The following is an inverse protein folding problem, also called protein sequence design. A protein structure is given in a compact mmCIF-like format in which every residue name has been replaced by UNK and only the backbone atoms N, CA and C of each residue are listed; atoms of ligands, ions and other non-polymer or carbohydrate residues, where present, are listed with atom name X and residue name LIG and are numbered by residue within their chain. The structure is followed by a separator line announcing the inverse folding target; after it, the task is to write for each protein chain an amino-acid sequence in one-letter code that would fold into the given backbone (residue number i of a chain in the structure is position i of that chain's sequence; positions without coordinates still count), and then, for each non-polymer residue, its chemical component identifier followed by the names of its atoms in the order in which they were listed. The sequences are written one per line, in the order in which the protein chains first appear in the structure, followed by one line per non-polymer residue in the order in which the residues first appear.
data_IF_549853047062
#
_entry.id   IF_549853047062
#
_cell.length_a   1.000
_cell.length_b   1.000
_cell.length_c   1.000
_cell.angle_alpha   90.00
_cell.angle_beta   90.00
_cell.angle_gamma   90.00
#
_symmetry.space_group_name_H-M   'P 1'
#
loop_
_entity.id
_entity.type
_entity.pdbx_description
1 polymer ?
#
# COMPACT_ATOMS: atom_id res chain seq x y z
N UNK A 1 -12.11 -68.47 -52.05
CA UNK A 1 -12.94 -68.47 -53.50
C UNK A 1 -12.88 -67.20 -53.69
N UNK A 2 -12.98 -66.25 -54.60
CA UNK A 2 -13.27 -65.44 -54.80
C UNK A 2 -14.13 -64.24 -54.99
N UNK A 3 -13.73 -62.76 -55.57
CA UNK A 3 -13.41 -62.38 -56.58
C UNK A 3 -13.79 -61.11 -56.44
N UNK A 4 -13.11 -59.49 -56.51
CA UNK A 4 -13.03 -57.98 -56.44
C UNK A 4 -14.04 -58.10 -57.66
N UNK A 5 -14.78 -56.19 -57.43
CA UNK A 5 -15.13 -55.73 -58.31
C UNK A 5 -15.86 -54.12 -57.79
N UNK A 6 -14.64 -53.18 -58.12
CA UNK A 6 -15.17 -51.98 -58.00
C UNK A 6 -15.55 -51.61 -59.28
N UNK A 7 -16.26 -50.35 -59.58
CA UNK A 7 -15.83 -49.29 -60.21
C UNK A 7 -16.63 -47.42 -60.26
N UNK A 8 -16.43 -46.57 -60.29
CA UNK A 8 -16.29 -45.20 -60.77
C UNK A 8 -17.47 -44.85 -60.60
N UNK A 9 -17.69 -43.64 -60.25
CA UNK A 9 -16.48 -42.11 -60.72
C UNK A 9 -17.09 -40.66 -60.05
N UNK A 10 -16.25 -39.92 -60.09
CA UNK A 10 -16.02 -38.89 -59.77
C UNK A 10 -16.92 -37.89 -59.02
N UNK A 11 -16.85 -36.48 -57.93
CA UNK A 11 -15.57 -35.41 -58.98
C UNK A 11 -15.42 -34.68 -57.84
N UNK A 12 -14.00 -34.00 -58.15
CA UNK A 12 -13.51 -32.73 -57.81
C UNK A 12 -13.59 -31.94 -57.83
N UNK A 13 -13.51 -31.27 -56.16
CA UNK A 13 -12.98 -29.51 -56.62
C UNK A 13 -12.94 -28.98 -55.26
N UNK A 14 -11.48 -28.90 -54.72
CA UNK A 14 -10.80 -27.71 -54.74
C UNK A 14 -10.90 -26.76 -53.71
N UNK A 15 -10.20 -26.43 -52.55
CA UNK A 15 -10.12 -25.07 -51.79
C UNK A 15 -10.61 -24.92 -50.78
N UNK A 16 -9.74 -25.08 -49.68
CA UNK A 16 -9.00 -24.01 -48.68
C UNK A 16 -9.19 -24.43 -47.50
N UNK A 17 -8.17 -23.88 -46.84
CA UNK A 17 -7.64 -24.74 -45.36
C UNK A 17 -8.06 -23.07 -45.10
N UNK A 18 -9.03 -23.41 -44.17
CA UNK A 18 -9.45 -22.55 -43.26
C UNK A 18 -8.41 -22.33 -41.65
N UNK A 19 -7.57 -21.89 -41.97
CA UNK A 19 -7.22 -21.11 -40.29
C UNK A 19 -8.28 -20.94 -39.78
N UNK A 20 -8.22 -21.69 -38.29
CA UNK A 20 -9.45 -21.35 -37.18
C UNK A 20 -8.80 -20.82 -35.96
N UNK A 21 -8.56 -19.37 -36.45
CA UNK A 21 -7.89 -18.41 -35.07
C UNK A 21 -9.73 -17.87 -34.39
N UNK A 22 -10.01 -18.92 -33.12
CA UNK A 22 -10.60 -18.27 -32.15
C UNK A 22 -9.78 -18.27 -30.68
N UNK A 23 -8.98 -17.24 -30.70
CA UNK A 23 -8.87 -17.11 -29.13
C UNK A 23 -10.05 -17.13 -28.27
N UNK A 24 -10.37 -18.20 -26.62
CA UNK A 24 -10.84 -17.87 -26.00
C UNK A 24 -10.05 -18.26 -24.74
N UNK A 25 -9.16 -17.46 -24.53
CA UNK A 25 -8.11 -17.44 -22.87
C UNK A 25 -9.51 -16.52 -22.32
N UNK A 26 -10.47 -17.38 -21.74
CA UNK A 26 -11.52 -17.09 -20.30
C UNK A 26 -10.23 -17.42 -19.54
N UNK A 27 -10.31 -16.00 -18.49
CA UNK A 27 -8.91 -16.54 -17.34
C UNK A 27 -9.83 -17.92 -16.57
N UNK A 28 -8.87 -18.37 -16.34
CA UNK A 28 -9.14 -19.61 -15.69
C UNK A 28 -8.91 -18.65 -14.25
N UNK A 29 -9.75 -19.08 -13.02
CA UNK A 29 -9.71 -18.89 -11.68
C UNK A 29 -8.45 -19.17 -10.71
N UNK A 30 -7.43 -18.37 -10.39
CA UNK A 30 -6.55 -18.26 -10.12
C UNK A 30 -6.70 -19.14 -9.03
N UNK A 31 -6.40 -20.28 -8.68
CA UNK A 31 -6.02 -21.31 -7.49
C UNK A 31 -4.60 -19.93 -6.58
N UNK A 32 -4.65 -19.96 -5.50
CA UNK A 32 -3.29 -19.92 -4.60
C UNK A 32 -3.55 -19.78 -2.83
N UNK A 33 -3.73 -20.59 -2.39
CA UNK A 33 -3.08 -20.21 -0.64
C UNK A 33 -2.72 -18.80 -0.79
N UNK A 34 -3.45 -18.41 0.10
CA UNK A 34 -3.02 -16.81 0.41
C UNK A 34 -2.33 -17.11 1.84
N UNK A 35 -0.97 -16.21 1.08
CA UNK A 35 0.11 -15.27 1.35
C UNK A 35 0.09 -15.19 3.08
N UNK A 36 -0.79 -15.80 4.38
CA UNK A 36 -0.67 -15.35 5.41
C UNK A 36 0.75 -15.44 6.14
N UNK A 37 1.31 -14.28 6.62
CA UNK A 37 2.47 -13.94 7.27
C UNK A 37 2.19 -13.50 8.85
N UNK A 38 2.57 -14.60 9.31
CA UNK A 38 2.40 -14.48 11.38
C UNK A 38 3.99 -14.12 11.96
N UNK A 39 4.72 -15.09 11.71
CA UNK A 39 5.98 -15.19 12.61
C UNK A 39 7.05 -14.19 11.99
N UNK A 40 6.90 -13.85 10.95
CA UNK A 40 8.44 -12.95 10.00
C UNK A 40 8.69 -12.05 10.53
N UNK A 41 7.85 -11.54 10.33
CA UNK A 41 7.86 -9.86 11.18
C UNK A 41 7.44 -10.16 12.98
N UNK A 42 8.25 -11.08 13.59
CA UNK A 42 8.19 -10.63 14.84
C UNK A 42 9.51 -10.34 15.66
N UNK A 43 10.39 -10.31 15.12
CA UNK A 43 12.00 -9.71 15.39
C UNK A 43 12.75 -9.54 14.12
N UNK A 44 13.80 -8.42 14.36
CA UNK A 44 14.75 -8.15 13.94
C UNK A 44 15.72 -9.41 13.23
N UNK A 45 16.07 -9.37 12.09
CA UNK A 45 16.84 -10.27 11.00
C UNK A 45 18.39 -9.87 11.88
N UNK A 46 18.84 -10.81 11.90
CA UNK A 46 20.61 -10.52 12.11
C UNK A 46 21.13 -8.92 11.05
N UNK A 47 20.58 -9.06 10.17
CA UNK A 47 20.97 -8.14 9.01
C UNK A 47 20.16 -8.13 7.87
N UNK A 48 20.00 -6.93 7.41
CA UNK A 48 19.18 -5.90 6.13
C UNK A 48 20.35 -5.51 5.50
N UNK A 49 19.79 -5.32 4.14
CA UNK A 49 20.76 -4.04 2.87
C UNK A 49 19.85 -3.39 2.45
N UNK A 50 20.06 -2.22 2.70
CA UNK A 50 19.84 -1.12 1.97
C UNK A 50 19.24 -1.20 0.69
N UNK A 51 18.45 -1.17 -0.01
CA UNK A 51 18.00 -0.51 -1.55
C UNK A 51 19.26 0.47 -2.34
N UNK A 52 19.35 -0.14 -3.65
CA UNK A 52 19.80 0.26 -4.01
C UNK A 52 19.57 2.32 -4.53
N UNK A 53 18.03 2.37 -4.87
CA UNK A 53 17.74 3.64 -4.50
C UNK A 53 16.89 4.51 -3.34
N UNK A 54 16.99 5.71 -3.30
CA UNK A 54 16.61 6.31 -1.93
C UNK A 54 14.99 5.80 -2.12
N UNK A 55 14.80 5.86 -0.84
CA UNK A 55 13.28 5.51 -0.07
C UNK A 55 12.25 6.53 -0.09
N UNK A 56 11.11 7.19 -0.55
CA UNK A 56 10.40 7.82 0.08
C UNK A 56 9.03 7.31 0.98
N UNK A 57 8.84 7.96 2.17
CA UNK A 57 7.97 7.61 3.00
C UNK A 57 6.52 8.33 2.74
N UNK A 58 5.46 7.42 2.32
CA UNK A 58 4.47 8.37 1.93
C UNK A 58 3.10 7.82 3.09
N UNK A 59 2.65 8.90 3.43
CA UNK A 59 2.06 8.81 4.86
C UNK A 59 0.18 8.66 4.54
N UNK A 60 -0.55 8.19 5.45
CA UNK A 60 -1.98 7.90 4.38
C UNK A 60 -2.56 9.14 5.22
N UNK A 61 -3.90 9.04 5.50
CA UNK A 61 -5.16 9.91 6.30
C UNK A 61 -4.75 10.10 7.38
N UNK A 62 -4.65 11.15 8.01
CA UNK A 62 -4.32 11.66 9.09
C UNK A 62 -2.20 11.76 8.96
N UNK A 63 -1.99 12.12 8.64
CA UNK A 63 -0.31 12.43 9.15
C UNK A 63 -0.71 13.41 9.81
N UNK A 64 -0.08 13.56 11.32
CA UNK A 64 0.09 14.45 11.92
C UNK A 64 0.44 15.93 12.11
N UNK A 65 -0.47 16.69 11.70
CA UNK A 65 -0.40 18.45 11.91
C UNK A 65 -1.40 18.68 12.89
N UNK A 66 -2.59 17.88 12.51
CA UNK A 66 -3.53 18.55 14.10
C UNK A 66 -4.77 16.90 13.86
N UNK A 67 -4.88 16.88 15.35
CA UNK A 67 -5.52 15.87 15.99
C UNK A 67 -6.90 15.72 16.70
N UNK A 68 -7.67 16.36 15.72
CA UNK A 68 -8.57 17.20 16.70
C UNK A 68 -9.69 15.85 16.10
N UNK A 69 -9.75 15.15 15.72
CA UNK A 69 -10.98 13.99 15.43
C UNK A 69 -11.42 13.07 16.20
N UNK A 70 -9.70 12.56 17.19
CA UNK A 70 -10.61 11.55 17.98
C UNK A 70 -11.16 11.75 18.76
N UNK A 71 -12.23 10.91 19.72
CA UNK A 71 -13.25 10.81 20.52
C UNK A 71 -12.77 11.80 21.48
N UNK A 72 -13.07 12.76 22.09
CA UNK A 72 -12.49 14.07 23.19
C UNK A 72 -12.42 12.90 24.14
N UNK A 73 -11.53 12.39 24.93
CA UNK A 73 -11.68 11.55 26.52
C UNK A 73 -10.35 11.88 27.07
N UNK A 74 -11.13 12.76 28.29
CA UNK A 74 -10.05 13.79 28.98
C UNK A 74 -8.69 13.49 29.61
N UNK A 75 -8.54 11.38 29.71
CA UNK A 75 -7.57 10.78 29.99
C UNK A 75 -6.64 10.79 28.77
N UNK A 76 -7.22 10.14 27.17
CA UNK A 76 -6.32 10.01 26.69
C UNK A 76 -5.32 11.41 26.33
N UNK A 77 -6.18 12.56 26.42
CA UNK A 77 -5.28 14.30 25.93
C UNK A 77 -4.34 14.20 27.19
N UNK A 78 -4.39 13.90 28.72
CA UNK A 78 -3.21 14.01 29.71
C UNK A 78 -2.18 12.80 29.49
N UNK A 79 -1.97 11.81 28.35
CA UNK A 79 -1.44 10.74 28.22
C UNK A 79 -0.80 11.20 26.93
N UNK A 80 -0.97 12.01 25.91
CA UNK A 80 -0.64 12.69 25.02
C UNK A 80 0.12 14.40 25.15
N UNK A 81 -0.48 14.74 25.74
CA UNK A 81 -0.23 16.29 25.86
C UNK A 81 0.42 17.27 27.41
N UNK A 82 1.09 15.62 27.76
CA UNK A 82 2.24 16.77 28.92
C UNK A 82 2.78 17.48 28.73
N UNK A 83 2.98 18.55 27.87
CA UNK A 83 3.98 19.48 27.74
C UNK A 83 5.27 19.41 27.30
N UNK A 84 5.80 18.49 26.60
CA UNK A 84 7.18 18.72 26.03
C UNK A 84 7.40 17.76 24.53
N UNK A 85 6.50 17.28 23.79
CA UNK A 85 6.78 16.10 23.39
C UNK A 85 5.77 16.32 21.94
N UNK A 86 5.82 17.16 21.46
CA UNK A 86 5.21 17.78 19.82
C UNK A 86 5.70 17.45 18.52
N UNK A 87 6.59 16.33 17.90
CA UNK A 87 6.99 16.20 16.98
C UNK A 87 6.56 14.27 16.72
N UNK A 88 5.55 14.51 16.39
CA UNK A 88 4.95 12.56 16.63
C UNK A 88 4.90 12.24 15.25
N UNK A 89 6.45 11.59 15.06
CA UNK A 89 6.74 10.71 13.67
C UNK A 89 5.78 9.53 13.83
N UNK A 90 5.32 10.02 12.62
CA UNK A 90 4.27 9.07 11.59
C UNK A 90 5.19 8.02 11.47
N UNK A 91 6.16 7.75 11.57
CA UNK A 91 7.41 6.52 10.98
C UNK A 91 8.27 6.35 12.04
N UNK A 92 7.51 5.89 13.40
CA UNK A 92 7.83 5.79 14.45
C UNK A 92 9.51 4.89 14.38
N UNK A 93 10.60 5.08 14.14
CA UNK A 93 11.90 4.17 14.33
C UNK A 93 12.18 3.64 13.49
N UNK A 94 11.12 3.57 12.18
CA UNK A 94 11.17 3.39 10.75
C UNK A 94 12.04 3.89 10.16
N UNK A 95 11.92 5.56 9.72
CA UNK A 95 13.36 6.31 9.30
C UNK A 95 14.34 5.66 9.72
N UNK A 96 14.94 5.80 11.02
CA UNK A 96 15.88 5.90 11.35
C UNK A 96 16.49 4.69 11.71
N UNK A 97 15.70 2.90 11.86
CA UNK A 97 16.16 2.00 11.05
C UNK A 97 16.86 1.91 9.49
N UNK A 98 15.94 2.04 8.49
CA UNK A 98 16.42 2.14 7.73
C UNK A 98 17.53 2.80 6.93
N UNK A 99 17.56 4.22 7.43
CA UNK A 99 19.05 5.32 7.77
C UNK A 99 20.35 4.19 8.32
N UNK A 100 20.13 3.66 9.28
CA UNK A 100 20.98 2.85 9.68
C UNK A 100 21.53 1.49 9.06
N UNK A 101 21.27 0.87 8.02
CA UNK A 101 21.10 -0.03 7.27
C UNK A 101 21.69 0.71 6.21
N UNK A 102 22.02 2.42 5.83
CA UNK A 102 22.39 2.88 4.21
C UNK A 102 21.62 3.45 3.86
N UNK A 103 20.11 3.26 4.08
CA UNK A 103 19.16 3.83 3.26
C UNK A 103 19.48 5.24 2.71
N UNK A 104 19.10 6.00 1.61
CA UNK A 104 18.56 6.90 1.81
C UNK A 104 17.00 7.18 1.95
N UNK A 105 16.86 8.18 3.22
CA UNK A 105 15.29 8.10 3.28
C UNK A 105 14.55 9.35 3.20
N UNK A 106 13.47 10.03 2.45
CA UNK A 106 13.12 11.09 2.52
C UNK A 106 11.50 10.35 3.04
N UNK A 107 10.76 11.55 4.30
CA UNK A 107 9.49 11.34 4.56
C UNK A 107 8.61 12.65 3.42
N UNK A 108 7.67 12.15 3.21
CA UNK A 108 6.83 12.92 1.97
C UNK A 108 6.01 13.60 3.49
N UNK A 109 5.62 15.06 3.13
CA UNK A 109 4.94 15.84 3.43
C UNK A 109 3.74 16.30 2.40
N UNK A 110 2.51 16.15 2.90
CA UNK A 110 1.16 16.36 2.27
C UNK A 110 0.02 16.58 3.16
N UNK A 111 -0.57 17.17 2.76
CA UNK A 111 -1.82 17.81 4.01
C UNK A 111 -2.78 16.51 3.73
N UNK A 112 -3.10 16.11 5.35
CA UNK A 112 -3.17 15.23 6.00
C UNK A 112 -4.75 15.05 6.05
N UNK A 113 -5.84 15.66 5.18
CA UNK A 113 -7.10 15.16 4.75
C UNK A 113 -7.60 16.03 3.72
N UNK A 114 -6.32 16.36 2.78
CA UNK A 114 -6.04 16.57 1.28
C UNK A 114 -6.74 15.90 0.43
N UNK A 115 -7.56 15.98 -1.06
CA UNK A 115 -7.94 15.51 -1.45
C UNK A 115 -6.53 14.35 -2.82
N UNK A 116 -7.37 13.13 -2.89
CA UNK A 116 -6.29 12.42 -3.42
C UNK A 116 -5.17 13.12 -4.18
N UNK A 117 -5.55 13.85 -5.22
CA UNK A 117 -5.22 14.81 -6.11
C UNK A 117 -4.51 15.82 -5.72
N UNK A 118 -4.49 16.92 -4.68
CA UNK A 118 -4.30 17.55 -4.26
C UNK A 118 -2.93 16.91 -3.22
N UNK A 119 -3.51 15.60 -2.19
CA UNK A 119 -1.95 15.01 -2.33
C UNK A 119 -0.66 15.02 -2.64
N UNK A 120 -1.11 14.45 -3.89
CA UNK A 120 -0.29 13.71 -4.83
C UNK A 120 0.53 14.79 -5.72
N UNK A 121 -0.18 16.52 -5.52
CA UNK A 121 0.18 17.38 -6.09
C UNK A 121 1.42 17.68 -5.57
N UNK A 122 1.27 17.85 -3.75
CA UNK A 122 2.19 18.46 -2.73
C UNK A 122 3.25 17.33 -3.15
N UNK A 123 2.63 16.12 -3.07
CA UNK A 123 3.83 14.75 -2.84
C UNK A 123 4.96 15.23 -4.42
N UNK A 124 4.50 15.23 -5.01
CA UNK A 124 5.18 15.60 -6.16
C UNK A 124 6.32 16.80 -5.87
N UNK A 125 5.44 17.90 -5.30
CA UNK A 125 6.43 19.43 -5.15
C UNK A 125 7.75 19.03 -4.51
N UNK A 126 6.68 18.19 -2.99
CA UNK A 126 8.16 17.63 -2.14
C UNK A 126 9.55 16.75 -3.09
N UNK A 127 8.76 15.83 -3.72
CA UNK A 127 9.99 14.93 -4.18
C UNK A 127 10.44 15.91 -5.18
N UNK A 128 10.19 16.13 -6.20
CA UNK A 128 11.20 17.26 -6.97
C UNK A 128 12.33 18.60 -6.21
N UNK A 129 11.77 19.18 -4.98
CA UNK A 129 12.24 19.74 -4.03
C UNK A 129 13.70 19.28 -3.56
N UNK A 130 12.85 18.19 -3.20
CA UNK A 130 14.31 17.03 -2.49
C UNK A 130 15.36 16.91 -3.31
N UNK A 131 15.08 16.04 -4.60
CA UNK A 131 15.79 15.89 -5.80
C UNK A 131 16.79 16.92 -6.50
N UNK A 132 16.42 17.98 -6.58
CA UNK A 132 17.53 19.15 -6.57
C UNK A 132 17.76 19.48 -5.51
N UNK A 133 17.52 19.38 -4.06
CA UNK A 133 18.70 19.69 -2.86
C UNK A 133 19.63 18.43 -2.64
N UNK A 134 19.44 17.33 -3.21
CA UNK A 134 20.39 16.26 -3.12
C UNK A 134 21.26 16.03 -4.14
N UNK A 135 20.92 16.73 -5.38
CA UNK A 135 21.75 16.61 -6.54
C UNK A 135 23.12 17.40 -6.05
N UNK A 136 22.82 18.23 -5.24
CA UNK A 136 23.63 19.67 -5.03
C UNK A 136 24.40 18.85 -3.96
N UNK A 137 24.32 18.46 -3.01
CA UNK A 137 24.97 18.09 -1.74
C UNK A 137 25.08 16.24 -1.49
N UNK A 138 24.72 15.64 -2.35
CA UNK A 138 25.05 14.03 -2.46
C UNK A 138 25.63 13.52 -3.26
N UNK A 139 26.48 12.39 -3.16
CA UNK A 139 27.29 11.88 -4.24
C UNK A 139 26.38 10.92 -4.79
N UNK A 140 26.41 10.14 -5.93
CA UNK A 140 25.71 9.27 -6.46
C UNK A 140 26.09 7.54 -6.00
N UNK A 141 27.43 7.37 -5.16
CA UNK A 141 27.42 6.51 -4.26
C UNK A 141 26.34 6.54 -3.08
N UNK A 142 27.11 8.05 -2.04
CA UNK A 142 25.88 7.53 -1.28
C UNK A 142 24.57 7.40 -1.14
N UNK A 143 23.85 7.87 -2.61
CA UNK A 143 22.62 8.01 -2.84
C UNK A 143 22.69 6.41 -3.13
N UNK A 144 23.03 5.92 -3.93
CA UNK A 144 22.73 4.47 -4.67
C UNK A 144 23.12 2.84 -4.45
N UNK A 145 23.89 3.51 -3.41
CA UNK A 145 24.28 2.58 -1.92
C UNK A 145 25.33 1.38 -3.07
N UNK A 146 26.13 1.89 -4.16
CA UNK A 146 27.02 1.20 -5.11
C UNK A 146 28.24 0.95 -4.48
N UNK A 147 28.42 -0.47 -4.22
CA UNK A 147 29.88 -0.94 -4.03
C UNK A 147 30.65 -0.52 -5.01
N UNK A 148 31.69 0.69 -4.76
CA UNK A 148 32.89 0.95 -5.69
C UNK A 148 33.85 0.40 -6.16
N UNK A 149 34.06 0.29 -7.59
CA UNK A 149 35.39 -0.23 -7.78
C UNK A 149 36.15 1.29 -8.52
N UNK A 150 35.65 2.17 -8.50
CA UNK A 150 36.11 3.66 -8.97
C UNK A 150 36.01 4.92 -8.15
N UNK A 151 36.87 5.18 -7.79
CA UNK A 151 37.45 6.33 -6.79
C UNK A 151 36.83 7.77 -7.69
N UNK A 152 35.77 8.04 -8.57
CA UNK A 152 35.29 9.17 -9.01
C UNK A 152 34.02 9.48 -8.60
N UNK A 153 33.84 10.16 -7.69
CA UNK A 153 32.36 10.65 -6.97
C UNK A 153 32.24 11.35 -7.98
N UNK A 154 31.36 10.71 -8.67
CA UNK A 154 30.53 11.71 -9.50
C UNK A 154 29.13 11.87 -8.89
N UNK A 155 29.47 13.69 -8.72
CA UNK A 155 27.74 14.19 -8.06
C UNK A 155 26.49 13.49 -9.47
N UNK A 156 25.64 14.16 -9.58
CA UNK A 156 24.50 13.88 -9.97
C UNK A 156 24.31 15.69 -10.69
N UNK A 157 25.60 15.90 -11.46
CA UNK A 157 25.71 17.50 -12.05
C UNK A 157 25.54 17.29 -13.17
N UNK A 158 25.06 16.33 -13.80
CA UNK A 158 24.34 15.99 -15.40
C UNK A 158 22.74 16.57 -15.16
N UNK A 159 22.96 17.62 -15.64
CA UNK A 159 21.56 18.29 -15.97
C UNK A 159 20.66 17.27 -16.82
N UNK A 160 19.41 17.12 -16.77
CA UNK A 160 18.56 16.23 -17.31
C UNK A 160 18.76 14.64 -16.73
N UNK A 161 19.41 14.05 -15.96
CA UNK A 161 18.98 12.65 -15.39
C UNK A 161 18.37 12.80 -14.31
N UNK A 162 17.07 11.85 -14.56
CA UNK A 162 16.58 11.49 -13.28
C UNK A 162 16.39 10.88 -11.89
N UNK A 163 16.46 11.02 -11.31
CA UNK A 163 17.13 10.16 -9.66
C UNK A 163 16.11 9.54 -9.82
N UNK A 164 16.65 8.36 -9.62
CA UNK A 164 15.56 7.15 -9.36
C UNK A 164 15.10 6.81 -7.60
N UNK A 165 14.13 6.64 -7.88
CA UNK A 165 13.56 6.54 -6.34
C UNK A 165 12.72 5.34 -5.88
N UNK A 166 12.53 5.15 -5.36
CA UNK A 166 11.73 3.70 -4.32
C UNK A 166 10.34 4.39 -3.69
N UNK A 167 9.05 4.49 -3.76
CA UNK A 167 8.34 4.68 -2.78
C UNK A 167 7.81 3.61 -2.23
N UNK A 168 7.57 3.60 -0.81
CA UNK A 168 6.97 2.85 0.68
C UNK A 168 5.92 3.44 0.81
N UNK A 169 4.48 3.34 0.64
CA UNK A 169 3.43 4.27 1.03
C UNK A 169 2.13 3.22 1.98
N UNK A 170 1.88 3.86 2.96
CA UNK A 170 0.92 3.44 3.90
C UNK A 170 -0.40 4.13 3.48
N UNK A 171 -1.73 2.89 3.43
CA UNK A 171 -3.01 3.63 3.84
C UNK A 171 -3.28 4.86 2.04
N UNK A 172 -3.70 5.62 2.65
CA UNK A 172 -3.91 6.46 1.65
C UNK A 172 -2.70 6.88 0.56
N UNK A 173 -1.70 7.31 0.94
CA UNK A 173 -0.37 7.38 0.73
C UNK A 173 -0.27 6.65 -0.56
N UNK A 174 -0.87 5.26 -0.35
CA UNK A 174 -0.47 4.57 -1.81
C UNK A 174 -1.47 5.24 -2.94
N UNK A 175 -2.67 5.65 -2.52
CA UNK A 175 -3.43 6.28 -3.70
C UNK A 175 -2.39 7.51 -4.64
N UNK A 176 -2.15 8.22 -3.26
CA UNK A 176 -1.90 9.25 -4.05
C UNK A 176 -0.78 9.09 -4.91
N UNK A 177 0.42 8.24 -4.50
CA UNK A 177 2.16 7.69 -5.21
C UNK A 177 1.10 7.07 -6.82
N UNK A 178 0.18 6.47 -7.11
CA UNK A 178 -0.98 5.83 -7.68
C UNK A 178 -1.23 7.06 -8.70
N UNK A 179 -1.17 8.06 -8.43
CA UNK A 179 -2.19 9.42 -8.59
C UNK A 179 -0.99 9.70 -9.58
N UNK A 180 -0.04 10.04 -8.51
CA UNK A 180 1.03 10.90 -9.18
C UNK A 180 1.71 10.36 -10.36
N UNK A 181 2.08 8.81 -10.27
CA UNK A 181 2.96 8.40 -11.41
C UNK A 181 1.97 7.99 -12.56
N UNK A 182 1.03 8.35 -12.73
CA UNK A 182 -0.46 8.37 -13.63
C UNK A 182 -0.70 9.70 -14.03
N UNK A 183 -0.70 11.05 -13.39
CA UNK A 183 -0.96 11.70 -13.91
C UNK A 183 -0.04 13.26 -14.12
N UNK A 184 1.12 12.98 -12.85
CA UNK A 184 1.84 13.73 -12.61
C UNK A 184 3.33 14.24 -13.76
N UNK A 185 3.68 14.69 -14.12
CA UNK A 185 5.22 15.25 -14.80
C UNK A 185 6.26 15.17 -13.68
N UNK A 186 7.36 14.61 -13.40
CA UNK A 186 8.34 14.70 -12.46
C UNK A 186 9.83 15.01 -12.97
N UNK A 187 10.32 15.57 -13.46
CA UNK A 187 11.57 15.75 -14.35
C UNK A 187 12.20 15.62 -13.25
N UNK A 188 12.48 15.71 -12.15
CA UNK A 188 13.59 15.15 -11.20
C UNK A 188 13.80 14.45 -11.14
N UNK A 189 12.82 13.67 -10.72
CA UNK A 189 13.33 11.96 -10.79
C UNK A 189 12.03 11.11 -11.28
N UNK A 190 12.59 9.74 -11.51
CA UNK A 190 12.01 8.85 -11.65
C UNK A 190 11.35 7.46 -10.73
N UNK A 191 9.78 7.40 -10.61
CA UNK A 191 9.98 6.25 -9.60
C UNK A 191 10.11 4.96 -10.71
N UNK A 192 10.84 3.88 -9.92
CA UNK A 192 11.45 2.78 -10.05
C UNK A 192 10.27 1.42 -9.49
N UNK A 193 9.78 1.69 -8.23
CA UNK A 193 8.91 1.09 -7.44
C UNK A 193 7.93 1.68 -6.54
N UNK A 194 6.75 0.85 -6.21
CA UNK A 194 5.64 1.35 -5.17
C UNK A 194 5.42 0.01 -4.59
N UNK A 195 6.34 0.03 -3.38
CA UNK A 195 5.38 -1.11 -2.01
C UNK A 195 3.90 -0.26 -1.30
N UNK A 196 2.96 -0.94 -1.46
CA UNK A 196 1.76 -0.41 -0.63
C UNK A 196 1.29 -1.47 0.63
N UNK A 197 1.18 -0.65 1.91
CA UNK A 197 1.30 -1.01 3.04
C UNK A 197 -0.63 -0.91 3.51
N UNK A 198 -1.17 -1.40 3.41
CA UNK A 198 -3.15 -1.37 3.54
C UNK A 198 -3.70 -0.18 2.87
N UNK A 199 -3.09 -0.01 1.74
CA UNK A 199 -3.88 1.11 1.33
C UNK A 199 -4.89 0.20 0.53
N UNK A 200 -6.42 1.37 0.85
CA UNK A 200 -7.42 1.15 0.05
C UNK A 200 -7.47 0.95 -1.35
N UNK A 201 -6.86 0.45 -2.56
CA UNK A 201 -6.82 0.05 -3.58
C UNK A 201 -8.60 0.49 -4.36
N UNK A 202 -9.35 -0.42 -3.60
CA UNK A 202 -10.60 -0.52 -4.12
C UNK A 202 -11.79 0.16 -3.17
N UNK A 203 -10.89 1.15 -2.14
CA UNK A 203 -11.85 1.44 -1.18
C UNK A 203 -12.34 1.16 0.23
N UNK A 204 -13.09 2.05 0.96
CA UNK A 204 -13.06 1.23 2.17
C UNK A 204 -14.59 0.98 2.73
N UNK A 205 -14.92 0.31 2.78
CA UNK A 205 -16.37 0.17 3.45
C UNK A 205 -16.48 0.95 4.66
N UNK A 206 -15.85 0.96 5.15
CA UNK A 206 -15.57 2.16 6.30
C UNK A 206 -16.28 3.53 6.21
N UNK A 207 -15.64 3.79 4.88
CA UNK A 207 -15.83 5.16 3.94
C UNK A 207 -16.88 5.20 3.37
N UNK A 208 -17.71 3.95 2.74
CA UNK A 208 -18.68 3.78 2.44
C UNK A 208 -20.26 4.12 3.55
N UNK A 209 -19.84 3.42 4.85
CA UNK A 209 -20.42 3.45 5.96
C UNK A 209 -20.62 4.70 6.24
N UNK A 210 -19.63 6.26 6.31
CA UNK A 210 -19.34 7.23 6.82
C UNK A 210 -20.43 7.97 5.91
N UNK A 211 -20.48 7.57 5.21
CA UNK A 211 -20.76 8.24 3.82
C UNK A 211 -22.35 8.44 3.49
N UNK A 212 -22.83 7.09 3.99
CA UNK A 212 -24.24 6.83 4.22
C UNK A 212 -24.77 6.94 5.12
N UNK A 213 -24.15 7.69 6.13
CA UNK A 213 -24.86 8.57 7.70
C UNK A 213 -24.63 9.77 7.65
N UNK A 214 -23.73 10.08 6.85
CA UNK A 214 -24.40 11.62 6.60
C UNK A 214 -24.56 12.36 5.35
N UNK A 215 -25.43 10.98 4.34
CA UNK A 215 -26.21 11.65 3.36
C UNK A 215 -27.41 11.62 3.91
N UNK A 216 -27.66 10.63 5.11
CA UNK A 216 -28.86 10.63 5.83
C UNK A 216 -29.14 11.66 6.78
N UNK A 217 -27.99 12.32 6.93
CA UNK A 217 -27.93 14.02 7.77
C UNK A 217 -27.50 14.70 7.18
N UNK A 218 -28.67 15.65 6.18
CA UNK A 218 -28.12 16.64 5.19
C UNK A 218 -27.46 17.57 5.83
N UNK A 219 -27.13 18.03 6.63
CA UNK A 219 -26.50 19.70 7.76
C UNK A 219 -24.69 19.02 7.83
N UNK A 220 -24.60 17.38 8.33
CA UNK A 220 -23.10 17.07 8.42
C UNK A 220 -22.66 16.48 7.24
N UNK A 221 -23.03 16.76 6.10
CA UNK A 221 -22.41 16.94 4.59
C UNK A 221 -20.87 17.81 4.73
N UNK A 222 -21.34 19.00 4.86
CA UNK A 222 -20.29 19.98 4.76
C UNK A 222 -18.96 19.78 5.81
N UNK A 223 -19.22 19.26 6.65
CA UNK A 223 -17.87 19.00 7.93
C UNK A 223 -17.34 17.24 7.46
N UNK A 224 -17.73 16.78 6.44
CA UNK A 224 -16.93 15.43 5.92
C UNK A 224 -15.62 16.13 5.02
N UNK A 225 -14.34 15.37 5.49
CA UNK A 225 -13.23 15.59 4.72
C UNK A 225 -13.14 15.14 2.75
N UNK A 226 -13.08 15.80 2.11
CA UNK A 226 -13.56 14.78 0.34
C UNK A 226 -12.83 14.26 0.41
N UNK A 227 -11.53 13.35 1.15
CA UNK A 227 -11.01 12.66 0.84
C UNK A 227 -11.31 11.38 1.46
N UNK A 228 -12.95 11.79 2.38
CA UNK A 228 -13.53 10.11 3.30
C UNK A 228 -14.08 10.00 1.52
N UNK A 229 -14.92 11.24 0.81
CA UNK A 229 -15.73 10.32 -0.35
C UNK A 229 -14.81 10.08 -1.04
N UNK A 230 -13.24 10.13 -1.14
CA UNK A 230 -12.49 9.14 -2.72
C UNK A 230 -12.07 8.28 -1.95
N UNK A 231 -12.40 7.84 -0.79
CA UNK A 231 -12.40 6.44 -0.31
C UNK A 231 -13.09 5.61 -0.42
N UNK A 232 -14.35 6.09 -0.82
CA UNK A 232 -15.40 4.97 -1.29
C UNK A 232 -14.99 3.96 -1.90
N UNK A 233 -15.52 2.93 -1.97
CA UNK A 233 -16.01 1.67 -3.26
C UNK A 233 -15.97 2.14 -4.22
N UNK A 234 -16.94 3.10 -4.36
CA UNK A 234 -17.75 3.49 -5.76
C UNK A 234 -16.46 4.46 -6.46
N UNK A 235 -16.08 5.67 -5.09
CA UNK A 235 -15.24 6.41 -6.21
C UNK A 235 -13.63 5.78 -6.32
N UNK A 236 -12.96 4.44 -5.89
CA UNK A 236 -12.08 4.04 -5.80
C UNK A 236 -12.02 3.07 -7.34
N UNK A 237 -13.24 2.85 -7.55
CA UNK A 237 -13.38 1.77 -8.73
C UNK A 237 -13.50 3.01 -9.93
N UNK A 238 -14.02 3.94 -9.92
CA UNK A 238 -14.15 4.98 -11.03
C UNK A 238 -12.41 5.65 -11.15
N UNK A 239 -11.61 6.33 -9.75
CA UNK A 239 -10.33 6.07 -9.56
C UNK A 239 -9.56 5.28 -10.48
N UNK A 240 -9.94 3.60 -10.17
CA UNK A 240 -9.26 2.50 -11.21
C UNK A 240 -8.87 2.83 -12.44
N UNK A 241 -10.34 3.32 -13.31
CA UNK A 241 -10.58 2.97 -14.05
C UNK A 241 -9.52 4.61 -14.92
N UNK A 242 -9.58 5.55 -14.41
CA UNK A 242 -9.00 6.51 -14.81
C UNK A 242 -6.81 6.84 -14.61
N UNK A 243 -6.63 5.94 -13.34
CA UNK A 243 -5.38 5.97 -13.07
C UNK A 243 -4.96 4.40 -13.21
N UNK A 244 -3.89 4.29 -14.31
CA UNK A 244 -3.40 3.21 -14.66
C UNK A 244 -1.91 3.15 -14.16
N UNK A 245 -1.58 2.13 -13.79
CA UNK A 245 -0.13 1.89 -13.67
C UNK A 245 0.82 2.34 -14.89
N UNK A 246 1.83 2.82 -14.74
CA UNK A 246 3.56 3.06 -15.56
C UNK A 246 3.91 1.69 -16.00
N UNK A 247 4.16 0.99 -16.50
CA UNK A 247 4.53 -0.23 -16.82
C UNK A 247 5.99 -0.47 -16.99
N UNK A 248 6.49 0.68 -16.58
CA UNK A 248 8.00 0.84 -16.04
C UNK A 248 8.74 0.76 -14.87
N UNK A 249 7.35 1.17 -14.05
CA UNK A 249 7.11 1.00 -12.43
C UNK A 249 6.96 -0.63 -11.88
N UNK A 250 7.64 -1.02 -10.81
CA UNK A 250 7.04 -2.04 -9.98
C UNK A 250 6.64 -2.07 -9.01
N UNK A 251 5.05 -2.48 -8.79
CA UNK A 251 4.20 -2.60 -8.06
C UNK A 251 4.26 -3.49 -6.57
N UNK A 252 4.18 -3.11 -5.69
CA UNK A 252 4.27 -4.43 -4.87
C UNK A 252 3.05 -3.59 -3.68
N UNK A 253 2.60 -4.99 -2.91
CA UNK A 253 1.62 -4.60 -1.82
C UNK A 253 1.53 -5.70 -1.40
N UNK A 254 0.92 -4.88 0.58
CA UNK A 254 0.73 -5.83 1.63
C UNK A 254 -0.20 -5.38 1.86
N UNK A 255 -1.14 -6.91 2.59
CA UNK A 255 -2.81 -6.35 3.39
C UNK A 255 -2.39 -6.55 4.64
N UNK A 256 -3.05 -6.47 6.38
CA UNK A 256 -3.21 -6.93 7.38
C UNK A 256 -4.31 -7.20 7.32
N UNK A 257 -4.56 -8.07 9.18
CA UNK A 257 -5.57 -8.64 9.13
C UNK A 257 -5.18 -8.66 10.88
N UNK A 258 -6.35 -8.88 11.54
CA UNK A 258 -6.32 -8.86 13.21
C UNK A 258 -8.06 -9.37 13.16
N UNK A 259 -7.93 -10.06 14.21
CA UNK A 259 -8.47 -9.93 15.40
C UNK A 259 -9.23 -9.10 16.27
N UNK A 260 -10.57 -8.25 16.78
CA UNK A 260 -10.29 -7.37 17.54
C UNK A 260 -10.65 -7.91 18.79
N UNK A 261 -9.57 -7.71 19.93
CA UNK A 261 -10.56 -7.79 21.39
C UNK A 261 -11.09 -6.54 21.20
N UNK A 262 -12.03 -6.20 22.70
CA UNK A 262 -13.38 -5.75 23.20
C UNK A 262 -12.63 -4.37 23.14
N UNK A 263 -11.27 -3.82 23.76
CA UNK A 263 -10.67 -3.06 23.95
C UNK A 263 -10.25 -2.07 23.23
N UNK A 264 -10.41 -3.00 21.12
CA UNK A 264 -9.68 -2.07 20.25
C UNK A 264 -10.36 -1.14 20.42
N UNK A 265 -9.35 -0.13 19.83
CA UNK A 265 -9.91 1.20 18.67
C UNK A 265 -10.91 1.09 17.68
N UNK A 266 -10.10 -0.02 16.68
CA UNK A 266 -10.95 -0.23 15.31
C UNK A 266 -12.04 -1.43 15.19
N UNK A 267 -12.26 -1.63 16.97
CA UNK A 267 -13.56 -2.80 16.62
C UNK A 267 -15.18 -2.66 16.60
N UNK A 268 -15.12 -1.31 16.54
CA UNK A 268 -16.79 -0.85 15.43
C UNK A 268 -16.25 -0.94 14.20
N UNK A 269 -15.06 -0.48 13.84
CA UNK A 269 -14.87 -0.04 12.12
C UNK A 269 -14.73 -1.43 11.23
N UNK A 270 -14.15 -2.25 11.61
CA UNK A 270 -13.38 -3.99 11.72
C UNK A 270 -15.09 -4.56 11.46
N UNK A 271 -16.04 -4.25 12.54
CA UNK A 271 -17.66 -4.87 12.95
C UNK A 271 -18.11 -4.23 11.10
N UNK A 272 -18.05 -2.96 10.71
CA UNK A 272 -18.77 -2.31 10.12
C UNK A 272 -18.18 -3.20 8.78
N UNK A 273 -16.63 -2.85 8.49
CA UNK A 273 -16.54 -3.63 7.36
C UNK A 273 -17.12 -5.29 6.82
N UNK A 274 -16.44 -6.02 7.85
CA UNK A 274 -17.10 -7.60 8.56
C UNK A 274 -18.67 -7.62 7.85
N UNK A 275 -19.39 -6.50 8.58
CA UNK A 275 -20.83 -6.51 7.99
C UNK A 275 -21.52 -6.09 6.51
N UNK A 276 -20.75 -4.84 6.32
CA UNK A 276 -20.97 -4.79 5.04
C UNK A 276 -20.49 -5.37 3.99
N UNK A 277 -19.27 -6.39 3.86
CA UNK A 277 -18.78 -6.95 2.88
C UNK A 277 -19.64 -8.73 3.08
N UNK A 278 -20.14 -9.26 3.78
CA UNK A 278 -21.38 -10.26 4.19
C UNK A 278 -22.62 -9.46 3.70
N UNK A 279 -22.98 -8.83 3.61
CA UNK A 279 -24.32 -8.25 2.94
C UNK A 279 -24.20 -7.52 1.29
N UNK A 280 -22.71 -7.52 1.33
CA UNK A 280 -22.52 -6.73 -0.36
C UNK A 280 -23.26 -8.56 -1.26
N UNK A 281 -24.30 -7.76 -2.31
CA UNK A 281 -24.39 -8.64 -3.82
C UNK A 281 -23.40 -9.26 -4.48
N UNK A 282 -22.54 -8.38 -4.39
CA UNK A 282 -21.04 -8.43 -5.26
C UNK A 282 -20.64 -9.60 -5.05
N UNK A 283 -20.70 -10.57 -3.85
CA UNK A 283 -20.02 -11.80 -3.48
C UNK A 283 -21.02 -12.66 -3.62
N UNK A 284 -21.01 -13.64 -4.08
CA UNK A 284 -21.84 -14.91 -4.41
C UNK A 284 -21.58 -16.13 -3.06
N UNK A 285 -22.86 -17.18 -2.96
CA UNK A 285 -22.94 -17.81 -1.79
C UNK A 285 -21.72 -18.56 -1.11
N UNK A 286 -20.79 -19.21 -2.12
CA UNK A 286 -19.88 -20.02 -2.02
C UNK A 286 -18.26 -18.80 -1.45
N UNK A 287 -18.78 -17.55 -2.13
CA UNK A 287 -17.73 -16.74 -1.79
C UNK A 287 -17.98 -16.13 -0.51
N UNK A 288 -19.43 -15.70 0.13
CA UNK A 288 -19.76 -15.94 1.21
C UNK A 288 -19.03 -16.53 2.30
N UNK A 289 -19.44 -18.16 1.54
CA UNK A 289 -18.87 -19.48 2.70
C UNK A 289 -17.56 -19.55 2.96
N UNK A 290 -16.86 -18.88 1.71
CA UNK A 290 -15.12 -18.85 1.92
C UNK A 290 -14.64 -17.50 2.73
N UNK A 291 -15.25 -16.55 2.72
CA UNK A 291 -15.34 -15.68 3.40
C UNK A 291 -15.74 -15.77 5.19
N UNK A 292 -15.56 -16.84 5.54
CA UNK A 292 -16.07 -17.03 7.03
C UNK A 292 -14.58 -16.31 7.74
N UNK A 293 -13.61 -15.90 7.04
CA UNK A 293 -12.55 -15.08 7.54
C UNK A 293 -12.57 -13.92 6.60
N UNK A 294 -13.49 -12.48 6.49
CA UNK A 294 -13.63 -11.32 6.33
C UNK A 294 -12.39 -10.96 6.95
N UNK A 295 -11.10 -10.72 6.30
CA UNK A 295 -9.79 -10.14 6.82
C UNK A 295 -9.89 -9.15 6.69
N UNK A 296 -9.74 -8.14 7.38
CA UNK A 296 -9.30 -6.50 7.88
C UNK A 296 -8.61 -6.11 8.95
N UNK A 297 -7.77 -4.87 8.58
CA UNK A 297 -7.00 -4.15 9.63
C UNK A 297 -7.36 -3.04 10.42
N UNK A 298 -8.72 -3.08 10.53
CA UNK A 298 -9.90 -2.48 11.26
C UNK A 298 -10.36 -0.93 10.34
N UNK A 299 -9.65 -0.88 9.31
CA UNK A 299 -9.75 -0.12 8.10
C UNK A 299 -10.09 0.26 7.13
N UNK A 300 -9.23 -1.34 6.44
CA UNK A 300 -9.03 -1.26 4.94
C UNK A 300 -9.21 -3.26 4.93
N UNK A 301 -10.35 -3.34 3.99
CA UNK A 301 -10.15 -5.02 4.00
C UNK A 301 -9.00 -5.47 3.26
N UNK A 302 -8.96 -6.77 3.65
CA UNK A 302 -7.34 -7.61 2.97
C UNK A 302 -7.62 -7.41 1.50
N UNK A 303 -8.71 -7.55 0.68
CA UNK A 303 -8.73 -7.39 -0.63
C UNK A 303 -8.62 -6.09 -1.28
N UNK A 304 -9.15 -5.25 -0.30
CA UNK A 304 -8.95 -4.03 -1.31
C UNK A 304 -7.82 -3.55 -1.43
N UNK A 305 -7.06 -4.43 0.19
CA UNK A 305 -5.54 -3.99 -0.39
C UNK A 305 -4.28 -4.51 -1.32
N UNK A 306 -4.73 -5.11 -1.78
CA UNK A 306 -4.43 -6.67 -3.01
C UNK A 306 -4.23 -5.42 -4.47
N UNK A 307 -2.63 -4.68 -4.76
CA UNK A 307 -2.71 -4.24 -5.85
C UNK A 307 -1.73 -4.66 -6.21
N UNK A 308 -1.07 -4.46 -7.87
CA UNK A 308 0.13 -5.13 -8.61
C UNK A 308 0.59 -6.68 -8.28
N UNK A 309 1.92 -6.97 -7.99
CA UNK A 309 2.64 -7.95 -7.32
C UNK A 309 2.02 -7.98 -5.44
N UNK A 310 1.10 -8.92 -5.10
CA UNK A 310 0.87 -9.22 -3.56
C UNK A 310 1.75 -9.93 -2.97
N UNK A 311 2.20 -9.67 -2.07
CA UNK A 311 3.48 -10.02 -1.17
C UNK A 311 2.95 -10.67 0.03
N UNK A 312 1.71 -10.38 0.73
CA UNK A 312 0.90 -11.69 1.64
C UNK A 312 0.41 -10.46 2.89
N UNK A 313 -0.38 -11.43 3.59
CA UNK A 313 -1.05 -11.02 4.53
C UNK A 313 -0.78 -10.67 5.81
N UNK A 314 -0.39 -9.46 6.12
CA UNK A 314 0.25 -9.55 7.68
C UNK A 314 -1.31 -9.98 8.65
N UNK A 315 -0.99 -11.03 9.89
CA UNK A 315 -1.32 -11.78 10.15
C UNK A 315 -1.51 -11.07 11.89
N UNK A 316 -1.88 -10.83 12.89
CA UNK A 316 -3.09 -10.18 13.93
C UNK A 316 -1.86 -8.86 13.74
N UNK A 317 -2.16 -8.06 12.81
CA UNK A 317 -1.72 -6.77 12.59
C UNK A 317 -2.81 -5.60 12.49
N UNK A 318 -3.23 -4.78 13.01
CA UNK A 318 -4.30 -3.94 13.09
C UNK A 318 -3.44 -2.64 12.24
N UNK A 319 -4.72 -1.80 11.71
CA UNK A 319 -3.99 -0.08 10.68
C UNK A 319 -2.92 0.77 11.64
N UNK A 320 -3.00 1.07 12.77
CA UNK A 320 -1.93 1.38 13.38
C UNK A 320 -0.57 0.47 14.03
N UNK A 321 -0.77 -1.07 14.03
CA UNK A 321 0.38 -1.58 14.13
C UNK A 321 1.82 -1.09 12.99
N UNK A 322 1.04 -1.14 11.63
CA UNK A 322 1.89 -0.86 10.52
C UNK A 322 2.74 0.18 10.48
N UNK A 323 2.35 1.10 11.23
CA UNK A 323 3.60 2.73 11.45
C UNK A 323 4.06 2.40 12.82
N UNK A 324 4.24 1.40 13.62
CA UNK A 324 4.78 1.40 14.49
C UNK A 324 4.11 2.31 16.03
N UNK A 325 3.36 2.34 15.99
CA UNK A 325 2.00 3.63 16.71
C UNK A 325 1.62 2.80 18.04
N UNK A 326 1.41 1.24 17.74
CA UNK A 326 0.79 0.24 18.95
C UNK A 326 2.53 0.30 20.41
N UNK A 327 3.27 0.21 19.02
CA UNK A 327 4.33 -0.39 20.29
C UNK A 327 4.93 0.81 21.39
N UNK A 328 4.20 1.90 20.62
CA UNK A 328 4.10 3.04 21.99
C UNK A 328 3.29 3.41 22.71
N UNK A 329 1.63 3.00 22.22
CA UNK A 329 0.81 3.10 23.11
C UNK A 329 0.63 1.62 23.78
N UNK A 330 0.29 0.55 23.21
CA UNK A 330 0.38 -0.51 23.62
C UNK A 330 1.37 -1.14 24.58
N UNK A 331 2.71 -0.52 24.50
CA UNK A 331 3.51 -1.20 25.61
C UNK A 331 3.41 -0.54 26.75
N UNK A 332 2.78 0.97 26.95
CA UNK A 332 2.39 1.37 28.36
C UNK A 332 1.64 0.57 28.88
N UNK A 333 0.00 -0.02 28.28
CA UNK A 333 -1.38 -0.35 28.67
C UNK A 333 -1.19 -1.77 28.18
N UNK A 334 -0.41 -2.87 28.02
CA UNK A 334 -0.55 -3.85 27.72
C UNK A 334 0.60 -4.51 28.58
N UNK A 335 1.87 -3.71 28.71
CA UNK A 335 2.72 -4.03 29.86
C UNK A 335 2.18 -4.20 31.68
N UNK A 336 1.04 -3.15 31.66
CA UNK A 336 0.43 -2.54 32.55
C UNK A 336 -0.46 -4.00 33.13
N UNK A 337 -1.35 -4.08 31.94
CA UNK A 337 -2.50 -5.07 32.09
C UNK A 337 -2.70 -6.26 31.20
N UNK A 338 -1.09 -6.86 30.87
CA UNK A 338 -1.83 -8.16 30.08
C UNK A 338 -0.48 -8.92 29.93
N UNK A 339 1.14 -8.47 30.23
CA UNK A 339 2.13 -8.84 29.29
C UNK A 339 2.52 -9.53 29.12
N UNK A 340 1.89 -9.11 27.65
CA UNK A 340 2.38 -9.81 26.77
C UNK A 340 2.85 -9.20 25.36
N UNK A 341 4.08 -9.36 24.48
CA UNK A 341 5.05 -8.72 23.85
C UNK A 341 4.25 -8.47 22.67
N UNK A 342 4.20 -7.77 21.55
CA UNK A 342 3.92 -7.20 20.48
C UNK A 342 4.34 -8.32 19.50
N UNK A 343 3.50 -9.42 19.04
CA UNK A 343 3.63 -10.31 18.41
C UNK A 343 4.40 -9.43 16.46
N UNK A 344 4.20 -8.34 16.12
CA UNK A 344 4.47 -7.89 15.05
C UNK A 344 5.33 -6.11 15.02
N UNK A 345 6.52 -6.81 14.73
CA UNK A 345 7.09 -5.43 14.64
C UNK A 345 7.52 -4.65 13.07
N UNK A 346 7.16 -3.33 13.03
CA UNK A 346 6.68 -2.65 11.64
C UNK A 346 8.44 -2.15 11.46
N UNK A 347 9.21 -1.75 11.97
CA UNK A 347 10.98 -1.69 12.02
C UNK A 347 11.47 -3.21 11.14
N UNK A 348 10.92 -4.17 11.51
CA UNK A 348 11.40 -5.39 10.62
C UNK A 348 10.55 -5.91 9.41
N UNK A 349 9.66 -4.95 9.22
CA UNK A 349 8.83 -4.82 7.72
C UNK A 349 9.53 -3.86 7.07
N UNK A 350 9.36 -2.80 7.37
CA UNK A 350 9.99 -1.74 6.37
C UNK A 350 11.88 -2.14 5.87
N UNK A 351 12.57 -2.82 6.66
CA UNK A 351 13.81 -3.46 6.64
C UNK A 351 13.34 -4.53 5.48
N UNK A 352 12.66 -5.40 6.12
CA UNK A 352 12.40 -6.65 4.81
C UNK A 352 12.21 -5.45 3.61
N UNK A 353 11.14 -4.73 3.55
CA UNK A 353 10.70 -4.19 2.34
C UNK A 353 11.89 -2.95 1.23
N UNK A 354 13.27 -2.75 2.22
CA UNK A 354 13.97 -2.51 2.03
C UNK A 354 14.91 -3.27 1.12
N UNK A 355 15.28 -4.78 1.85
CA UNK A 355 16.18 -6.07 1.51
C UNK A 355 15.60 -6.28 0.24
N UNK A 356 14.22 -6.10 0.10
CA UNK A 356 13.22 -7.19 -1.05
C UNK A 356 13.50 -6.28 -1.77
N UNK A 357 13.56 -4.78 -2.19
CA UNK A 357 13.55 -4.23 -3.49
C UNK A 357 15.45 -4.01 -3.25
N UNK A 358 16.28 -4.11 -2.58
CA UNK A 358 17.48 -4.12 -3.35
C UNK A 358 17.81 -5.66 -4.10
N UNK A 359 17.12 -6.39 -3.30
CA UNK A 359 17.58 -8.12 -4.08
C UNK A 359 17.01 -8.20 -5.25
N UNK A 360 15.75 -7.47 -5.61
CA UNK A 360 15.24 -6.89 -7.30
C UNK A 360 15.97 -6.27 -7.45
N UNK A 361 16.78 -5.33 -7.48
CA UNK A 361 17.96 -4.85 -8.44
C UNK A 361 16.73 -2.92 -8.16
N UNK A 362 16.25 -2.77 -6.84
CA UNK A 362 15.82 -1.06 -7.02
C UNK A 362 16.92 -0.76 -5.82
#
# INVERSE_FOLDING_TARGET
MYRRLRPFVSISISGSKRFNSKSNNSPNPIRLDEKVITDKFSALRERYEAPKYPVVLCHGFSGFDQLNFMPHHERFEKLIFNGELLKLDYWYGIKEALENVGAKVLIAKVPAFGSIEERATDLNTYINTQCKQLRKVETKESMYNKASKDKKSETFEEKGKKIKINLIAHSMGGLDSRYLISKLEHPEYQIVSLTTVSTPHHGSECADFIIDILQNRKILNKICPKSVSELTTDALQDFNKKIKDDPKVSYFSYGARFKPHWYNIFRITWGIIKSRLLKSDKLNQNEKKRLKSIDNDGIVSVESSKWGTYLGTLDEVDHLDLINWTNRTRTAIDKALFRKEPKFNAIALYLDIADNLRKRGF
#
